data_IF_712938586619
#
_entry.id   IF_712938586619
#
_cell.length_a   1.000
_cell.length_b   1.000
_cell.length_c   1.000
_cell.angle_alpha   90.00
_cell.angle_beta   90.00
_cell.angle_gamma   90.00
#
_symmetry.space_group_name_H-M   'P 1'
#
loop_
_entity.id
_entity.type
_entity.pdbx_description
1 polymer ?
#
# COMPACT_ATOMS: atom_id res chain seq x y z
N UNK A 1 -4.54 -0.06 -21.59
CA UNK A 1 -3.71 -0.92 -22.61
C UNK A 1 -2.83 -2.15 -22.32
N UNK A 2 -3.58 -3.13 -22.72
CA UNK A 2 -3.33 -4.59 -22.64
C UNK A 2 -1.92 -4.76 -23.16
N UNK A 3 -0.81 -5.24 -23.09
CA UNK A 3 -0.01 -5.43 -23.53
C UNK A 3 0.13 -7.19 -24.04
N UNK A 4 0.01 -7.67 -24.95
CA UNK A 4 -0.10 -8.75 -25.58
C UNK A 4 1.06 -9.65 -25.75
N UNK A 5 0.98 -10.92 -24.77
CA UNK A 5 2.25 -11.38 -24.16
C UNK A 5 2.51 -12.24 -25.32
N UNK A 6 3.39 -11.56 -26.55
CA UNK A 6 4.31 -12.51 -27.76
C UNK A 6 4.74 -13.15 -26.84
N UNK A 7 4.57 -14.67 -27.08
CA UNK A 7 5.59 -15.83 -27.13
C UNK A 7 6.74 -15.84 -27.83
N UNK A 8 8.12 -15.92 -26.55
CA UNK A 8 8.98 -15.70 -26.60
C UNK A 8 9.96 -17.30 -26.65
N UNK A 9 10.17 -17.82 -27.69
CA UNK A 9 10.24 -18.85 -28.02
C UNK A 9 12.24 -19.15 -27.54
N UNK A 10 12.08 -19.52 -26.23
CA UNK A 10 13.49 -19.69 -25.28
C UNK A 10 14.07 -21.13 -25.54
N UNK A 11 14.87 -21.69 -25.98
CA UNK A 11 15.31 -22.98 -25.83
C UNK A 11 16.54 -22.78 -24.74
N UNK A 12 16.08 -23.35 -23.96
CA UNK A 12 17.20 -23.53 -22.83
C UNK A 12 18.01 -25.08 -22.91
N UNK A 13 19.36 -24.64 -23.12
CA UNK A 13 20.50 -25.67 -22.93
C UNK A 13 21.02 -26.01 -21.35
N UNK A 14 21.30 -27.20 -21.00
CA UNK A 14 21.93 -27.51 -20.12
C UNK A 14 22.84 -28.72 -20.30
N UNK A 15 24.56 -28.12 -20.34
CA UNK A 15 25.00 -28.76 -20.90
C UNK A 15 25.08 -28.81 -22.29
N UNK A 16 25.38 -30.37 -23.14
CA UNK A 16 25.45 -30.55 -24.01
C UNK A 16 23.94 -31.04 -25.20
N UNK A 17 23.27 -31.15 -24.02
CA UNK A 17 21.77 -31.56 -24.23
C UNK A 17 21.18 -30.61 -24.58
N UNK A 18 19.94 -30.34 -25.64
CA UNK A 18 19.03 -29.56 -26.04
C UNK A 18 17.48 -30.06 -25.67
N UNK A 19 16.71 -29.62 -24.34
CA UNK A 19 15.32 -30.03 -23.63
C UNK A 19 14.77 -30.14 -24.77
N UNK A 20 14.13 -30.85 -25.16
CA UNK A 20 12.64 -30.91 -25.99
C UNK A 20 11.69 -30.42 -25.17
N UNK A 21 10.72 -29.67 -26.07
CA UNK A 21 9.56 -29.04 -25.39
C UNK A 21 8.64 -29.26 -24.76
N UNK A 22 8.82 -29.55 -23.24
CA UNK A 22 7.52 -29.73 -22.53
C UNK A 22 7.20 -28.58 -21.84
N UNK A 23 5.41 -28.54 -22.31
CA UNK A 23 4.77 -27.48 -22.11
C UNK A 23 4.30 -27.23 -20.17
N UNK A 24 5.07 -28.26 -19.61
CA UNK A 24 4.11 -27.97 -18.25
C UNK A 24 5.77 -28.68 -17.00
N UNK A 25 6.36 -27.45 -17.38
CA UNK A 25 7.64 -27.43 -16.21
C UNK A 25 6.64 -26.65 -14.80
N UNK A 26 5.52 -27.47 -14.04
CA UNK A 26 4.84 -27.26 -12.91
C UNK A 26 5.64 -27.63 -11.42
N UNK A 27 6.17 -28.83 -11.30
CA UNK A 27 6.50 -29.74 -10.61
C UNK A 27 8.06 -29.81 -9.80
N UNK A 28 8.75 -28.56 -9.67
CA UNK A 28 9.83 -28.69 -8.75
C UNK A 28 10.31 -27.10 -8.53
N UNK A 29 9.65 -27.08 -7.10
CA UNK A 29 9.29 -25.65 -6.66
C UNK A 29 11.54 -24.58 -6.70
N UNK A 30 11.96 -25.14 -7.85
CA UNK A 30 13.13 -24.47 -8.15
C UNK A 30 13.08 -22.99 -8.55
N UNK A 31 12.76 -22.26 -7.47
CA UNK A 31 13.00 -20.60 -8.14
C UNK A 31 14.52 -19.89 -8.99
N UNK A 32 14.22 -20.77 -10.25
CA UNK A 32 15.34 -19.90 -11.07
C UNK A 32 15.23 -18.72 -10.93
N UNK A 33 16.74 -18.03 -9.93
CA UNK A 33 16.94 -16.53 -10.28
C UNK A 33 18.14 -16.62 -11.30
N UNK A 34 17.43 -15.81 -12.57
CA UNK A 34 18.65 -15.74 -13.58
C UNK A 34 19.53 -14.38 -13.08
N UNK A 35 20.86 -14.97 -13.42
CA UNK A 35 22.02 -13.55 -13.37
C UNK A 35 21.71 -12.28 -13.82
N UNK A 36 21.31 -11.45 -13.63
CA UNK A 36 20.47 -10.37 -13.84
C UNK A 36 21.89 -9.62 -14.95
N UNK A 37 21.92 -9.23 -16.26
CA UNK A 37 22.24 -8.92 -17.11
C UNK A 37 22.78 -7.79 -16.57
N UNK A 38 24.21 -7.78 -16.59
CA UNK A 38 24.85 -6.34 -16.26
C UNK A 38 24.86 -5.28 -17.41
N UNK A 39 23.59 -5.23 -17.47
CA UNK A 39 23.55 -3.11 -17.98
C UNK A 39 24.19 -2.15 -17.35
N UNK A 40 25.04 -1.20 -18.51
CA UNK A 40 26.04 -0.25 -18.29
C UNK A 40 24.78 0.51 -17.53
N UNK A 41 24.74 1.01 -16.41
CA UNK A 41 23.86 2.31 -16.01
C UNK A 41 23.84 3.21 -16.37
N UNK A 42 23.23 4.04 -16.69
CA UNK A 42 23.41 5.71 -17.70
C UNK A 42 24.22 6.49 -16.80
N UNK A 43 25.08 6.76 -16.74
CA UNK A 43 26.19 7.88 -16.16
C UNK A 43 25.34 8.89 -15.79
N UNK A 44 25.89 9.28 -14.45
CA UNK A 44 24.55 10.25 -13.59
C UNK A 44 25.21 11.54 -14.39
N UNK A 45 24.67 12.75 -14.31
CA UNK A 45 24.53 13.79 -14.57
C UNK A 45 25.93 14.83 -14.16
N UNK A 46 26.25 15.42 -14.27
CA UNK A 46 27.06 16.31 -13.96
C UNK A 46 26.31 17.44 -12.71
N UNK A 47 27.19 17.33 -11.39
CA UNK A 47 26.71 18.72 -10.24
C UNK A 47 26.90 19.71 -10.68
N UNK A 48 25.95 20.30 -11.99
CA UNK A 48 25.86 21.67 -12.14
C UNK A 48 25.05 23.06 -10.80
N UNK A 49 24.47 22.34 -10.19
CA UNK A 49 23.95 23.07 -9.11
C UNK A 49 25.24 23.94 -8.26
N UNK A 50 26.40 22.93 -8.26
CA UNK A 50 27.37 23.80 -7.85
C UNK A 50 27.90 25.26 -8.97
N UNK A 51 27.87 25.30 -9.81
CA UNK A 51 28.26 26.44 -10.13
C UNK A 51 27.23 27.92 -9.73
N UNK A 52 25.68 27.58 -9.15
CA UNK A 52 25.69 28.68 -8.59
C UNK A 52 26.55 29.69 -7.76
N UNK A 53 27.84 29.12 -7.20
CA UNK A 53 28.89 29.02 -6.41
C UNK A 53 29.37 30.30 -7.45
N UNK A 54 29.86 31.48 -7.14
CA UNK A 54 31.12 32.34 -7.87
C UNK A 54 32.39 31.75 -7.82
N UNK A 55 33.06 31.03 -7.01
CA UNK A 55 33.97 30.95 -6.58
C UNK A 55 34.48 29.20 -7.74
N UNK A 56 33.74 28.51 -7.69
CA UNK A 56 33.39 27.58 -8.17
C UNK A 56 33.26 27.61 -9.60
N UNK A 57 32.13 28.39 -10.28
CA UNK A 57 32.08 28.80 -11.44
C UNK A 57 33.56 29.31 -12.16
N UNK A 58 34.02 30.51 -11.18
CA UNK A 58 35.13 30.95 -11.68
C UNK A 58 36.20 29.95 -12.08
N UNK A 59 36.65 28.94 -10.92
CA UNK A 59 37.80 28.03 -11.24
C UNK A 59 37.23 26.93 -12.37
N UNK A 60 35.87 26.77 -12.79
CA UNK A 60 35.63 25.93 -13.65
C UNK A 60 36.20 26.49 -15.01
N UNK A 61 35.80 27.85 -15.21
CA UNK A 61 36.18 28.75 -16.24
C UNK A 61 37.57 28.83 -16.58
N UNK A 62 38.09 29.15 -15.74
CA UNK A 62 39.81 28.95 -15.60
C UNK A 62 40.20 27.87 -15.92
N UNK A 63 40.30 26.75 -15.75
CA UNK A 63 40.61 24.87 -16.03
C UNK A 63 39.65 25.29 -17.67
N UNK A 64 38.46 25.36 -17.69
CA UNK A 64 37.97 25.03 -19.21
C UNK A 64 38.91 26.17 -20.13
N UNK A 65 39.26 27.38 -19.96
CA UNK A 65 40.21 27.85 -21.14
C UNK A 65 41.50 27.35 -20.80
N UNK A 66 42.05 26.97 -19.90
CA UNK A 66 43.27 26.58 -20.14
C UNK A 66 43.26 25.01 -20.76
N UNK A 67 42.66 24.23 -20.89
CA UNK A 67 42.58 22.84 -21.48
C UNK A 67 42.14 23.26 -23.32
N UNK A 68 41.70 24.57 -22.63
CA UNK A 68 41.07 24.79 -24.90
C UNK A 68 41.95 25.44 -25.53
N UNK A 69 42.67 25.97 -24.56
CA UNK A 69 44.23 26.52 -25.28
C UNK A 69 45.18 25.87 -26.05
N UNK A 70 44.87 24.26 -25.39
CA UNK A 70 46.06 23.41 -25.59
C UNK A 70 45.52 23.00 -27.30
N UNK A 71 46.09 23.57 -28.50
CA UNK A 71 46.25 24.10 -29.39
C UNK A 71 46.12 22.06 -30.25
N UNK A 72 45.58 21.56 -30.45
CA UNK A 72 45.12 20.48 -31.29
C UNK A 72 44.36 21.22 -32.35
N UNK A 73 44.48 21.53 -33.70
CA UNK A 73 43.85 21.41 -34.72
C UNK A 73 43.39 20.19 -35.33
N UNK A 74 42.42 19.14 -34.92
CA UNK A 74 42.38 18.22 -36.06
C UNK A 74 41.48 18.77 -37.57
N UNK A 75 41.48 18.19 -38.32
CA UNK A 75 41.62 17.99 -39.77
C UNK A 75 39.89 18.07 -40.39
N UNK A 76 38.99 17.85 -39.30
CA UNK A 76 37.52 17.32 -39.66
C UNK A 76 36.64 17.67 -38.54
N UNK A 77 36.22 18.61 -38.82
CA UNK A 77 34.75 19.42 -37.94
C UNK A 77 34.13 18.37 -36.54
N UNK A 78 33.96 17.33 -37.36
CA UNK A 78 33.58 16.04 -36.12
C UNK A 78 34.93 15.52 -35.12
N UNK A 79 35.74 15.39 -35.49
CA UNK A 79 36.99 15.70 -34.52
C UNK A 79 36.85 16.87 -33.58
N UNK A 80 37.03 18.09 -34.04
CA UNK A 80 37.01 19.05 -33.29
C UNK A 80 35.95 19.05 -32.36
N UNK A 81 34.86 18.70 -32.84
CA UNK A 81 33.43 18.55 -31.67
C UNK A 81 33.89 17.73 -31.07
N UNK A 82 34.23 16.65 -31.35
CA UNK A 82 34.79 15.37 -30.16
C UNK A 82 35.69 15.92 -29.80
N UNK A 83 37.15 16.47 -29.79
CA UNK A 83 37.30 17.08 -28.83
C UNK A 83 36.83 17.74 -27.87
N UNK A 84 36.24 18.85 -28.02
CA UNK A 84 35.35 20.07 -27.83
C UNK A 84 34.61 19.47 -26.39
N UNK A 85 33.96 18.45 -26.84
CA UNK A 85 33.23 17.96 -26.03
C UNK A 85 33.61 17.01 -25.19
N UNK A 86 34.24 16.38 -25.59
CA UNK A 86 35.30 15.64 -24.26
C UNK A 86 36.68 16.47 -23.21
N UNK A 87 36.75 17.27 -23.87
CA UNK A 87 37.40 18.52 -23.17
C UNK A 87 36.19 19.18 -22.07
N UNK A 88 35.05 19.66 -22.27
CA UNK A 88 34.08 19.80 -21.40
C UNK A 88 33.27 19.05 -20.76
N UNK A 89 33.42 17.86 -21.13
CA UNK A 89 32.92 16.91 -20.37
C UNK A 89 34.24 16.30 -18.51
N UNK A 90 35.19 16.21 -19.31
CA UNK A 90 36.39 16.28 -18.48
C UNK A 90 37.14 17.33 -17.08
N UNK A 91 36.75 18.26 -17.82
CA UNK A 91 36.70 19.59 -16.77
C UNK A 91 35.61 19.80 -15.99
N UNK A 92 34.49 18.99 -16.69
CA UNK A 92 33.01 18.99 -15.94
C UNK A 92 33.16 17.81 -14.53
N UNK A 93 33.59 16.90 -15.11
CA UNK A 93 33.96 15.98 -14.36
C UNK A 93 35.38 16.25 -12.50
N UNK A 94 35.97 17.30 -13.12
CA UNK A 94 37.64 17.21 -12.35
C UNK A 94 36.83 18.04 -11.40
N UNK A 95 36.38 19.22 -11.99
CA UNK A 95 35.81 20.65 -11.14
C UNK A 95 34.16 20.22 -10.52
N UNK A 96 33.57 19.66 -11.07
CA UNK A 96 31.84 19.91 -10.11
C UNK A 96 31.72 17.66 -10.09
N UNK A 97 32.38 17.11 -10.74
CA UNK A 97 32.22 15.92 -10.09
C UNK A 97 31.22 15.36 -10.69
N UNK A 98 30.61 14.13 -10.70
CA UNK A 98 28.86 13.57 -10.77
C UNK A 98 27.96 13.99 -9.57
N UNK A 99 27.09 14.23 -10.49
CA UNK A 99 25.87 14.37 -9.27
C UNK A 99 25.71 12.87 -8.01
N UNK A 100 25.24 12.79 -6.59
CA UNK A 100 24.98 12.02 -5.70
C UNK A 100 23.71 11.87 -6.00
N UNK A 101 23.35 10.76 -5.87
CA UNK A 101 22.32 10.05 -6.02
C UNK A 101 20.88 10.76 -7.04
N UNK A 102 19.54 10.17 -6.94
CA UNK A 102 18.56 10.81 -8.14
C UNK A 102 18.13 11.93 -7.83
N UNK A 103 16.79 12.28 -8.69
CA UNK A 103 16.43 13.57 -7.95
C UNK A 103 15.55 13.75 -7.01
N UNK A 104 15.29 12.82 -6.72
CA UNK A 104 14.19 12.49 -5.47
C UNK A 104 15.09 13.01 -4.31
N UNK A 105 16.45 12.69 -3.86
CA UNK A 105 17.34 12.25 -2.91
C UNK A 105 18.33 13.44 -3.54
N UNK A 106 17.80 14.70 -3.27
CA UNK A 106 18.49 15.96 -3.03
C UNK A 106 18.43 16.51 -1.91
N UNK A 107 17.72 16.09 -1.06
CA UNK A 107 17.79 16.88 0.30
C UNK A 107 19.01 15.95 1.07
N UNK A 108 19.61 15.18 0.54
CA UNK A 108 20.99 14.45 0.96
C UNK A 108 22.24 14.97 1.00
N UNK A 109 22.88 15.72 1.90
CA UNK A 109 24.21 16.89 1.71
C UNK A 109 25.34 15.27 1.29
N UNK A 110 26.06 16.42 0.88
CA UNK A 110 27.48 15.49 0.17
C UNK A 110 28.07 15.02 1.58
N UNK A 111 28.17 15.53 2.41
CA UNK A 111 28.48 15.03 4.18
C UNK A 111 27.59 13.56 4.05
N UNK A 112 26.48 13.43 3.68
CA UNK A 112 26.11 11.94 3.93
C UNK A 112 26.33 11.16 2.77
N UNK A 113 26.60 11.84 1.68
CA UNK A 113 26.75 11.04 0.60
C UNK A 113 28.40 10.17 0.77
N UNK A 114 29.36 11.12 1.48
CA UNK A 114 30.80 10.75 2.09
C UNK A 114 30.65 9.73 2.72
N UNK A 115 29.69 9.61 3.98
CA UNK A 115 29.38 8.61 5.05
C UNK A 115 28.95 7.08 3.87
N UNK A 116 27.89 7.42 3.29
CA UNK A 116 27.55 6.33 2.74
C UNK A 116 28.68 5.65 1.82
N UNK A 117 29.53 6.16 1.32
CA UNK A 117 30.57 5.79 0.75
C UNK A 117 31.27 5.15 1.22
N UNK A 118 32.05 6.25 2.51
CA UNK A 118 32.32 5.05 3.24
C UNK A 118 31.74 4.03 4.05
N UNK A 119 30.68 3.85 4.43
CA UNK A 119 30.26 2.90 4.59
C UNK A 119 29.89 1.68 3.49
N UNK A 120 29.67 1.70 2.02
CA UNK A 120 30.06 1.05 1.10
C UNK A 120 31.46 0.84 1.04
N UNK A 121 32.34 1.28 1.41
CA UNK A 121 34.01 0.51 1.34
C UNK A 121 34.18 -0.34 2.75
N UNK A 122 33.75 -0.11 3.68
CA UNK A 122 33.54 -0.85 5.15
C UNK A 122 32.34 -1.88 4.60
N UNK A 123 31.53 -2.23 4.04
CA UNK A 123 30.78 -3.28 3.84
C UNK A 123 32.08 -4.28 3.06
N UNK A 124 32.71 -3.64 1.82
CA UNK A 124 33.25 -4.46 1.24
C UNK A 124 34.24 -5.06 1.87
N UNK A 125 35.27 -4.53 2.58
CA UNK A 125 35.97 -4.70 3.64
C UNK A 125 35.74 -6.03 4.34
N UNK A 126 34.38 -5.51 4.96
CA UNK A 126 33.71 -6.61 6.01
C UNK A 126 33.52 -8.48 5.30
N UNK A 127 32.76 -8.06 3.66
CA UNK A 127 32.68 -9.28 2.88
C UNK A 127 33.84 -10.23 2.77
N UNK A 128 34.47 -9.22 2.14
CA UNK A 128 36.00 -9.52 1.73
C UNK A 128 37.09 -10.64 2.97
N UNK A 129 36.72 -10.18 4.10
CA UNK A 129 36.90 -10.51 5.28
C UNK A 129 36.15 -11.71 6.16
N UNK A 130 35.38 -11.93 5.70
CA UNK A 130 33.78 -13.09 5.81
C UNK A 130 34.29 -14.63 6.63
N UNK A 131 34.82 -14.66 7.45
CA UNK A 131 35.17 -16.17 8.14
C UNK A 131 36.45 -16.26 8.66
N UNK A 132 36.93 -15.36 8.41
CA UNK A 132 38.45 -15.12 9.48
C UNK A 132 38.20 -14.46 10.42
N UNK A 133 39.19 -15.17 11.61
CA UNK A 133 39.21 -14.88 13.12
C UNK A 133 39.01 -13.26 13.06
N UNK A 134 39.82 -12.26 12.54
CA UNK A 134 39.67 -11.03 12.74
C UNK A 134 38.61 -9.57 12.31
N UNK A 135 37.81 -10.75 11.84
CA UNK A 135 36.67 -10.22 11.01
C UNK A 135 35.94 -8.84 11.75
N UNK A 136 36.05 -9.16 13.43
CA UNK A 136 35.08 -8.22 14.59
C UNK A 136 34.92 -6.57 14.44
N UNK A 137 36.30 -6.81 13.93
CA UNK A 137 36.95 -5.39 13.83
C UNK A 137 36.57 -4.70 12.79
N UNK A 138 36.29 -5.32 11.46
CA UNK A 138 35.77 -4.64 10.20
C UNK A 138 34.08 -4.80 10.57
N UNK A 139 33.01 -5.32 11.20
CA UNK A 139 31.96 -5.89 11.42
C UNK A 139 31.78 -4.58 12.56
N UNK A 140 32.65 -3.86 13.24
CA UNK A 140 31.98 -2.85 14.34
C UNK A 140 31.85 -1.62 13.66
N UNK A 141 33.86 -1.57 12.87
CA UNK A 141 33.68 -0.28 11.87
C UNK A 141 32.18 -0.22 10.73
N UNK A 142 31.99 -0.85 10.06
CA UNK A 142 30.81 -0.57 9.64
C UNK A 142 29.26 -0.42 10.52
N UNK A 143 29.02 -1.25 11.30
CA UNK A 143 28.00 -0.99 12.26
C UNK A 143 28.34 0.86 12.71
N UNK A 144 29.42 1.30 13.18
CA UNK A 144 29.97 2.78 13.63
C UNK A 144 29.26 3.31 12.27
N UNK A 145 29.41 3.27 11.18
CA UNK A 145 29.53 3.94 10.07
C UNK A 145 27.78 3.94 9.61
N UNK A 146 27.45 2.80 9.65
CA UNK A 146 25.72 2.43 9.16
C UNK A 146 25.14 3.27 10.18
N UNK A 147 25.24 3.45 11.89
CA UNK A 147 24.63 4.20 12.68
C UNK A 147 25.18 5.85 12.27
N UNK A 148 25.96 6.41 12.26
CA UNK A 148 26.34 7.39 11.70
C UNK A 148 25.73 8.04 10.34
N UNK A 149 25.66 7.12 9.46
CA UNK A 149 25.08 6.92 8.15
C UNK A 149 23.41 7.56 8.24
N UNK A 150 22.77 6.82 9.13
CA UNK A 150 21.13 6.61 9.62
C UNK A 150 21.03 7.86 10.41
N UNK A 151 21.63 8.24 11.14
CA UNK A 151 21.77 9.71 12.27
C UNK A 151 22.04 11.12 11.02
N UNK A 152 22.85 10.91 10.18
CA UNK A 152 23.24 12.12 9.30
C UNK A 152 22.00 12.03 8.44
N UNK A 153 21.67 10.92 7.59
CA UNK A 153 19.84 10.84 6.60
C UNK A 153 19.16 11.60 7.53
N UNK A 154 19.20 11.20 8.65
CA UNK A 154 17.62 11.92 9.47
C UNK A 154 17.59 12.72 9.93
N UNK A 155 18.83 13.75 10.36
CA UNK A 155 19.49 14.75 10.52
C UNK A 155 18.64 15.65 9.01
N UNK A 156 19.82 15.61 7.63
CA UNK A 156 19.41 16.12 6.36
C UNK A 156 17.68 15.85 6.35
N UNK A 157 17.32 14.69 6.04
CA UNK A 157 15.46 14.77 6.08
C UNK A 157 14.98 15.95 6.52
N UNK A 158 15.30 16.31 8.18
CA UNK A 158 14.71 17.06 9.15
C UNK A 158 14.78 18.29 8.71
N UNK A 159 16.44 18.65 7.98
CA UNK A 159 16.47 20.09 7.65
C UNK A 159 16.04 20.11 6.54
N UNK A 160 15.47 19.25 5.43
CA UNK A 160 15.05 19.49 4.26
C UNK A 160 13.63 19.67 4.60
N UNK A 161 12.95 19.22 5.30
CA UNK A 161 11.77 19.11 5.60
C UNK A 161 11.23 20.80 6.32
N UNK A 162 12.02 21.00 7.25
CA UNK A 162 11.45 22.49 7.67
C UNK A 162 12.03 23.33 6.85
N UNK A 163 13.06 23.28 5.82
CA UNK A 163 13.05 24.03 4.73
C UNK A 163 12.26 24.07 3.78
N UNK A 164 11.60 22.77 3.52
CA UNK A 164 10.38 23.31 2.81
C UNK A 164 9.31 23.47 3.32
N UNK A 165 8.91 23.24 4.68
CA UNK A 165 7.88 24.07 5.42
C UNK A 165 7.99 25.83 5.38
N UNK A 166 9.23 26.02 5.48
CA UNK A 166 9.82 27.82 5.63
C UNK A 166 9.15 28.33 3.89
N UNK A 167 9.85 27.55 3.05
CA UNK A 167 9.62 27.71 1.69
C UNK A 167 7.58 27.88 1.50
N UNK A 168 7.14 26.65 2.32
CA UNK A 168 5.51 26.84 1.96
C UNK A 168 5.08 27.69 2.66
N UNK A 169 5.41 28.45 3.68
CA UNK A 169 4.38 29.59 4.67
C UNK A 169 4.81 30.44 3.98
N UNK A 170 6.40 30.87 3.29
CA UNK A 170 6.26 32.20 2.40
C UNK A 170 5.68 32.40 1.23
N UNK A 171 5.43 31.02 0.60
CA UNK A 171 4.63 31.01 -0.63
C UNK A 171 2.82 31.08 0.09
N UNK A 172 2.42 30.79 1.46
CA UNK A 172 1.52 31.24 1.59
C UNK A 172 1.10 32.82 2.00
N UNK A 173 2.08 33.16 2.56
CA UNK A 173 2.16 34.50 2.87
C UNK A 173 2.04 35.13 1.50
N UNK A 174 2.82 35.22 0.52
CA UNK A 174 2.72 35.90 -0.70
C UNK A 174 1.76 36.03 -1.21
N UNK A 175 0.78 35.01 -1.07
CA UNK A 175 -0.51 34.14 -1.77
C UNK A 175 -0.11 33.29 -3.25
N UNK A 176 1.10 32.75 -3.28
CA UNK A 176 1.68 32.23 -4.24
C UNK A 176 1.14 30.74 -4.47
N UNK A 177 -0.17 30.52 -4.79
CA UNK A 177 -0.76 29.17 -4.44
C UNK A 177 -0.33 27.85 -5.23
N UNK A 178 0.35 28.52 -6.87
CA UNK A 178 1.28 27.71 -7.39
C UNK A 178 1.88 27.08 -6.81
N UNK A 179 2.87 27.83 -6.15
CA UNK A 179 4.25 27.34 -5.58
C UNK A 179 4.26 26.33 -4.32
N UNK A 180 2.95 26.75 -3.57
CA UNK A 180 2.63 26.46 -2.34
C UNK A 180 2.21 25.23 -2.65
N UNK A 181 1.18 24.83 -3.47
CA UNK A 181 0.47 23.55 -4.24
C UNK A 181 1.93 22.44 -4.89
N UNK A 182 2.58 23.34 -5.27
CA UNK A 182 4.19 22.12 -6.37
C UNK A 182 4.76 21.82 -4.22
N UNK A 183 5.17 22.65 -3.35
CA UNK A 183 5.74 22.07 -2.49
C UNK A 183 4.97 21.17 -1.84
N UNK A 184 3.55 21.40 -1.59
CA UNK A 184 2.95 20.32 -0.78
C UNK A 184 2.74 19.18 -1.54
N UNK A 185 2.80 19.02 -2.76
CA UNK A 185 2.78 17.69 -3.92
C UNK A 185 3.92 16.99 -3.66
N UNK A 186 5.25 18.15 -3.67
CA UNK A 186 6.77 17.40 -3.45
C UNK A 186 6.50 16.38 -2.27
N UNK A 187 6.00 17.33 -0.99
CA UNK A 187 6.47 16.32 0.27
C UNK A 187 5.44 15.28 0.56
N UNK A 188 4.09 15.27 0.13
CA UNK A 188 3.15 14.45 -0.10
C UNK A 188 3.57 13.22 -0.75
N UNK A 189 3.81 13.20 -2.10
CA UNK A 189 3.94 12.25 -3.13
C UNK A 189 5.16 11.02 -3.12
N UNK A 190 5.42 11.49 -1.90
CA UNK A 190 6.71 10.02 -1.07
C UNK A 190 5.51 9.45 -0.07
N UNK A 191 4.08 10.18 0.36
CA UNK A 191 3.29 8.97 1.39
C UNK A 191 2.65 7.84 0.18
N UNK A 192 2.55 8.49 -0.92
CA UNK A 192 1.80 7.60 -2.11
C UNK A 192 2.99 6.38 -2.20
N UNK A 193 3.68 5.97 -2.07
CA UNK A 193 4.66 5.01 -1.84
C UNK A 193 4.42 3.52 -1.49
N UNK A 194 3.61 4.19 -0.21
CA UNK A 194 3.26 2.81 1.12
C UNK A 194 2.21 1.74 -0.05
N UNK A 195 2.94 0.90 -0.40
CA UNK A 195 2.46 -0.06 -1.39
C UNK A 195 0.52 -0.92 -1.43
N UNK A 196 -0.43 -0.39 -0.44
CA UNK A 196 -1.43 -0.19 0.09
C UNK A 196 -2.10 0.58 -0.90
N UNK A 197 -2.82 0.47 -1.71
CA UNK A 197 -3.89 0.56 -2.78
C UNK A 197 -4.13 2.02 -1.94
N UNK A 198 -4.72 3.16 -2.34
CA UNK A 198 -5.90 3.86 -1.82
C UNK A 198 -7.09 3.43 -1.53
N UNK A 199 -7.59 2.78 -2.36
CA UNK A 199 -8.67 1.98 -1.86
C UNK A 199 -9.05 1.37 -0.90
N UNK A 200 -8.01 0.32 -0.55
CA UNK A 200 -7.84 -0.19 0.52
C UNK A 200 -7.63 0.14 2.03
N UNK A 201 -7.33 1.85 1.89
CA UNK A 201 -7.14 2.16 3.47
C UNK A 201 -8.55 3.09 2.93
N UNK A 202 -9.47 3.43 2.32
CA UNK A 202 -10.41 4.25 2.19
C UNK A 202 -11.58 3.20 2.93
N UNK A 203 -11.66 1.55 1.95
CA UNK A 203 -12.31 0.53 2.59
C UNK A 203 -12.32 0.39 4.01
N UNK A 204 -11.14 -0.23 4.79
CA UNK A 204 -10.53 0.13 5.77
C UNK A 204 -11.48 1.34 7.24
N UNK A 205 -11.24 2.57 6.69
CA UNK A 205 -11.51 3.27 7.42
C UNK A 205 -13.90 3.58 7.11
N UNK A 206 -14.62 2.71 5.84
CA UNK A 206 -15.20 2.85 6.10
C UNK A 206 -16.01 2.16 6.57
N UNK A 207 -15.07 0.43 6.93
CA UNK A 207 -15.55 -0.62 7.30
C UNK A 207 -15.69 -0.11 9.49
N UNK A 208 -14.34 0.54 9.34
CA UNK A 208 -14.36 1.29 11.11
C UNK A 208 -15.09 1.95 11.57
N UNK A 209 -15.42 3.23 10.53
CA UNK A 209 -15.86 4.53 10.83
C UNK A 209 -17.31 4.54 10.57
N UNK A 210 -17.91 4.27 8.98
CA UNK A 210 -19.32 4.20 8.53
C UNK A 210 -19.41 3.26 8.96
N UNK A 211 -19.80 2.09 8.90
CA UNK A 211 -20.70 1.05 9.08
C UNK A 211 -20.61 0.67 10.55
N UNK A 212 -20.02 0.50 11.75
CA UNK A 212 -20.59 0.43 12.54
C UNK A 212 -21.82 1.89 13.39
N UNK A 213 -21.35 3.03 12.46
CA UNK A 213 -21.96 3.87 12.91
C UNK A 213 -23.69 3.68 12.62
N UNK A 214 -23.44 3.47 10.82
CA UNK A 214 -25.04 3.24 10.22
C UNK A 214 -25.47 1.89 10.28
N UNK A 215 -24.62 1.10 11.16
CA UNK A 215 -25.77 -0.29 12.34
C UNK A 215 -25.87 -0.03 13.79
N UNK A 216 -25.69 1.32 14.07
CA UNK A 216 -25.58 1.00 15.52
C UNK A 216 -27.11 0.60 16.07
N UNK A 217 -27.51 -0.28 16.55
CA UNK A 217 -28.20 -0.29 17.84
C UNK A 217 -29.22 -1.54 16.65
N UNK A 218 -28.58 -2.22 15.00
CA UNK A 218 -28.99 -3.10 13.97
C UNK A 218 -29.56 -3.89 15.11
N UNK A 219 -29.27 -4.70 16.00
CA UNK A 219 -29.44 -5.98 16.84
C UNK A 219 -30.90 -6.09 17.41
N UNK A 220 -31.62 -5.09 17.47
CA UNK A 220 -32.48 -5.12 18.31
C UNK A 220 -33.68 -4.65 16.76
N UNK A 221 -33.07 -4.51 15.66
CA UNK A 221 -34.17 -3.94 14.69
C UNK A 221 -35.11 -5.09 13.93
N UNK A 222 -36.60 -5.24 13.58
CA UNK A 222 -37.12 -6.24 12.54
C UNK A 222 -36.53 -6.16 11.63
N UNK A 223 -36.19 -7.28 10.85
CA UNK A 223 -35.75 -7.27 9.43
C UNK A 223 -36.76 -7.67 8.26
N UNK A 224 -37.09 -6.42 7.93
CA UNK A 224 -38.14 -6.16 7.25
C UNK A 224 -37.51 -6.31 5.71
N UNK A 225 -37.74 -6.94 4.31
CA UNK A 225 -37.08 -6.54 3.20
C UNK A 225 -36.84 -5.07 2.54
N UNK A 226 -37.67 -3.87 3.05
CA UNK A 226 -37.39 -2.54 2.53
C UNK A 226 -36.32 -2.09 3.46
N UNK A 227 -36.10 -2.43 4.60
CA UNK A 227 -34.94 -1.99 5.51
C UNK A 227 -33.65 -2.73 5.08
N UNK A 228 -33.74 -4.04 4.42
CA UNK A 228 -32.93 -4.77 4.39
C UNK A 228 -32.21 -4.75 3.09
N UNK A 229 -33.08 -3.77 1.86
CA UNK A 229 -33.13 -3.30 0.60
C UNK A 229 -32.14 -2.21 0.89
N UNK A 230 -32.65 -1.34 1.75
CA UNK A 230 -32.20 0.17 2.04
C UNK A 230 -30.80 0.02 2.13
N UNK A 231 -30.38 -0.93 3.24
CA UNK A 231 -29.12 -1.00 3.76
C UNK A 231 -28.17 -1.33 2.71
N UNK A 232 -28.57 -2.35 2.17
CA UNK A 232 -28.13 -2.72 0.73
C UNK A 232 -27.55 -1.89 -0.06
N UNK A 233 -28.35 -1.25 -0.62
CA UNK A 233 -28.40 -0.39 -1.86
C UNK A 233 -27.34 0.81 -1.21
N UNK A 234 -27.57 1.48 -0.30
CA UNK A 234 -26.58 2.28 0.79
C UNK A 234 -25.11 1.90 0.99
N UNK A 235 -25.25 0.35 1.28
CA UNK A 235 -23.41 -0.48 1.43
C UNK A 235 -22.86 -0.07 -0.49
N UNK A 236 -23.78 -0.74 -1.43
CA UNK A 236 -23.52 -0.81 -2.65
C UNK A 236 -23.13 0.95 -3.58
N UNK A 237 -23.28 1.79 -2.70
CA UNK A 237 -23.39 3.19 -3.47
C UNK A 237 -21.99 4.01 -2.74
N UNK A 238 -21.99 3.66 -1.63
CA UNK A 238 -20.43 3.48 -1.09
C UNK A 238 -19.32 2.99 -1.36
N UNK A 239 -19.31 1.61 -1.73
CA UNK A 239 -18.47 0.78 -2.45
C UNK A 239 -18.06 1.07 -3.89
N UNK A 240 -19.38 1.94 -4.61
CA UNK A 240 -18.80 1.87 -5.97
C UNK A 240 -18.04 3.43 -5.47
N UNK A 241 -18.37 4.29 -4.75
CA UNK A 241 -17.53 5.63 -5.05
C UNK A 241 -16.72 5.18 -4.00
N UNK A 242 -16.15 4.22 -3.37
CA UNK A 242 -14.33 3.96 -2.70
C UNK A 242 -14.04 3.83 -3.97
N UNK A 243 -14.57 2.75 -4.73
CA UNK A 243 -13.74 2.19 -5.96
C UNK A 243 -13.68 2.85 -6.87
N UNK A 244 -13.87 3.99 -7.00
CA UNK A 244 -14.43 5.14 -8.44
C UNK A 244 -15.42 4.21 -9.29
N UNK A 245 -16.21 3.53 -9.34
CA UNK A 245 -16.56 2.73 -10.35
C UNK A 245 -18.02 4.10 -10.86
N UNK A 246 -18.11 4.69 -12.24
CA UNK A 246 -19.01 5.16 -13.08
C UNK A 246 -20.37 3.90 -13.28
N UNK A 247 -21.68 4.64 -13.84
CA UNK A 247 -22.79 3.88 -14.35
C UNK A 247 -21.67 3.54 -15.61
N UNK A 248 -21.25 4.43 -15.82
CA UNK A 248 -20.19 3.69 -17.87
C UNK A 248 -19.65 2.69 -17.81
N UNK A 249 -19.21 2.14 -16.63
CA UNK A 249 -18.11 1.23 -16.50
C UNK A 249 -18.68 -0.06 -16.67
N UNK A 250 -20.50 -0.35 -16.47
CA UNK A 250 -21.51 -1.50 -16.57
C UNK A 250 -20.97 -2.38 -15.87
N UNK A 251 -20.31 -2.22 -14.26
CA UNK A 251 -20.33 -3.03 -13.88
C UNK A 251 -21.18 -3.81 -12.81
N UNK A 252 -21.69 -4.79 -13.01
CA UNK A 252 -22.89 -5.51 -11.92
C UNK A 252 -22.06 -6.07 -10.15
N UNK A 253 -23.51 -5.65 -9.82
CA UNK A 253 -23.50 -5.39 -7.94
C UNK A 253 -22.70 -6.64 -7.54
N UNK A 254 -22.59 -7.60 -8.15
CA UNK A 254 -21.79 -9.05 -7.71
C UNK A 254 -20.54 -8.82 -7.54
N UNK A 255 -20.13 -7.99 -9.14
CA UNK A 255 -18.73 -8.21 -9.02
C UNK A 255 -17.88 -6.61 -8.43
N UNK A 256 -18.87 -5.65 -7.87
CA UNK A 256 -18.46 -4.65 -6.90
C UNK A 256 -18.13 -5.41 -5.44
N UNK A 257 -18.91 -6.40 -5.25
CA UNK A 257 -18.50 -6.96 -3.93
C UNK A 257 -17.52 -8.15 -3.81
N UNK A 258 -17.22 -8.60 -4.78
CA UNK A 258 -16.37 -9.73 -5.15
C UNK A 258 -14.72 -8.70 -4.96
N UNK A 259 -14.74 -7.47 -5.94
CA UNK A 259 -13.83 -6.99 -5.54
C UNK A 259 -13.40 -5.80 -4.91
N UNK A 260 -14.11 -5.94 -3.80
CA UNK A 260 -14.01 -5.50 -2.23
C UNK A 260 -13.73 -6.76 -0.99
N UNK A 261 -14.36 -7.80 -1.52
CA UNK A 261 -13.97 -9.27 -0.43
C UNK A 261 -15.12 -8.88 1.18
N UNK A 262 -16.67 -7.96 0.89
CA UNK A 262 -16.75 -7.59 1.88
C UNK A 262 -18.14 -8.38 1.70
N UNK A 263 -18.84 -8.77 3.23
CA UNK A 263 -20.23 -9.28 2.99
C UNK A 263 -21.55 -7.93 2.91
N UNK A 264 -22.44 -8.55 2.42
CA UNK A 264 -23.42 -7.41 2.38
C UNK A 264 -23.91 -7.13 3.76
N UNK A 265 -24.40 -5.99 3.54
CA UNK A 265 -24.65 -4.85 4.97
C UNK A 265 -25.78 -5.75 5.69
N UNK A 266 -26.79 -6.41 5.10
CA UNK A 266 -27.98 -7.00 5.56
C UNK A 266 -27.69 -8.29 6.21
N UNK A 267 -26.69 -9.08 5.76
CA UNK A 267 -25.94 -10.12 6.67
C UNK A 267 -25.17 -9.68 7.86
N UNK A 268 -24.29 -8.86 7.99
CA UNK A 268 -23.77 -8.37 9.08
C UNK A 268 -24.66 -7.74 10.28
N UNK A 269 -25.78 -7.34 9.56
CA UNK A 269 -26.78 -7.10 10.85
C UNK A 269 -27.32 -7.81 11.37
N UNK A 270 -27.30 -8.92 10.44
CA UNK A 270 -28.10 -10.51 10.64
C UNK A 270 -27.44 -11.05 11.74
N UNK A 271 -26.03 -11.01 11.38
CA UNK A 271 -24.69 -11.47 12.47
C UNK A 271 -24.89 -11.19 13.97
N UNK A 272 -25.02 -9.43 13.57
CA UNK A 272 -25.27 -8.59 15.34
C UNK A 272 -25.87 -9.30 15.86
N UNK A 273 -27.56 -9.56 15.36
CA UNK A 273 -28.89 -10.01 15.79
C UNK A 273 -28.73 -11.00 16.04
N UNK A 274 -27.48 -12.15 15.14
CA UNK A 274 -27.68 -14.26 16.07
C UNK A 274 -26.92 -13.72 17.17
N UNK A 275 -25.94 -12.88 17.04
CA UNK A 275 -25.09 -12.90 18.63
C UNK A 275 -25.46 -12.11 19.55
N UNK A 276 -26.60 -11.18 19.47
CA UNK A 276 -27.36 -10.67 21.05
C UNK A 276 -28.22 -11.73 20.95
N UNK A 277 -29.08 -12.58 20.05
CA UNK A 277 -29.97 -13.57 20.48
C UNK A 277 -29.64 -14.78 21.45
N UNK A 278 -28.35 -14.90 20.80
CA UNK A 278 -27.68 -16.21 21.60
C UNK A 278 -27.07 -15.36 23.03
N UNK A 279 -26.75 -14.08 23.10
CA UNK A 279 -26.80 -13.73 24.49
C UNK A 279 -27.90 -14.02 25.39
N UNK A 280 -28.97 -13.02 24.52
CA UNK A 280 -30.07 -13.01 25.34
C UNK A 280 -30.56 -14.97 25.58
N UNK A 281 -30.30 -15.43 24.84
CA UNK A 281 -30.68 -17.19 25.10
C UNK A 281 -30.00 -17.92 26.22
N UNK A 282 -28.49 -17.02 26.68
CA UNK A 282 -28.40 -17.81 27.81
C UNK A 282 -28.41 -16.59 28.95
N UNK A 283 -29.12 -16.04 29.18
CA UNK A 283 -29.14 -15.17 30.15
C UNK A 283 -30.41 -15.95 31.11
N UNK A 284 -30.35 -16.15 32.57
CA UNK A 284 -31.25 -16.27 33.53
C UNK A 284 -32.70 -16.29 32.95
N UNK A 285 -33.67 -16.70 33.33
CA UNK A 285 -35.00 -16.72 32.79
C UNK A 285 -35.81 -15.73 33.95
N UNK A 286 -35.22 -15.00 34.57
CA UNK A 286 -35.67 -14.20 35.49
C UNK A 286 -35.81 -12.76 34.92
N UNK A 287 -34.48 -12.98 33.81
CA UNK A 287 -34.40 -11.26 33.49
C UNK A 287 -35.84 -10.74 32.30
N UNK A 288 -35.61 -9.50 32.17
CA UNK A 288 -36.85 -9.33 30.91
C UNK A 288 -36.42 -9.54 29.65
N UNK A 289 -35.16 -9.79 28.84
CA UNK A 289 -34.80 -9.99 27.71
C UNK A 289 -35.05 -11.51 27.79
N UNK A 290 -35.14 -12.05 28.69
CA UNK A 290 -35.10 -13.79 28.38
C UNK A 290 -36.99 -13.85 28.60
N UNK A 291 -37.69 -13.73 29.20
CA UNK A 291 -38.96 -13.56 29.37
C UNK A 291 -39.38 -12.75 27.92
N UNK A 292 -39.07 -12.02 28.07
CA UNK A 292 -39.53 -11.16 26.42
C UNK A 292 -39.46 -12.07 25.02
N UNK A 293 -38.40 -12.93 25.81
CA UNK A 293 -37.95 -14.07 24.60
C UNK A 293 -39.07 -14.95 24.26
N UNK A 294 -39.29 -16.02 25.38
CA UNK A 294 -39.97 -16.76 25.53
C UNK A 294 -41.96 -16.11 25.51
N UNK A 295 -42.37 -15.11 25.93
CA UNK A 295 -43.24 -14.35 25.57
C UNK A 295 -44.00 -14.67 24.60
N UNK A 296 -45.14 -15.22 24.31
CA UNK A 296 -46.51 -15.20 23.44
C UNK A 296 -48.10 -14.16 24.09
N UNK A 297 -48.45 -13.04 23.74
CA UNK A 297 -49.72 -13.13 24.08
C UNK A 297 -50.45 -14.27 23.71
N UNK A 298 -51.34 -13.80 24.96
CA UNK A 298 -52.36 -15.45 24.61
C UNK A 298 -53.41 -14.39 24.53
N UNK A 299 -54.52 -15.42 23.34
CA UNK A 299 -55.39 -14.79 22.70
C UNK A 299 -55.52 -13.95 21.73
N UNK A 300 -56.23 -14.52 20.30
CA UNK A 300 -56.62 -13.44 19.55
C UNK A 300 -55.91 -12.97 17.93
N UNK A 301 -56.63 -12.93 17.02
CA UNK A 301 -55.80 -11.87 15.90
C UNK A 301 -55.38 -10.91 16.33
N UNK A 302 -54.27 -10.27 15.90
CA UNK A 302 -53.50 -9.17 15.89
C UNK A 302 -54.76 -7.91 15.13
N UNK A 303 -54.67 -6.56 16.26
CA UNK A 303 -55.34 -5.88 15.79
C UNK A 303 -54.87 -5.00 14.42
N UNK A 304 -55.77 -4.37 13.47
CA UNK A 304 -55.48 -3.85 12.20
C UNK A 304 -54.21 -2.56 12.71
N UNK A 305 -53.37 -2.72 12.11
CA UNK A 305 -52.33 -1.26 12.10
C UNK A 305 -51.03 -2.10 12.83
N UNK A 306 -51.21 -3.18 13.50
CA UNK A 306 -49.75 -3.46 14.65
C UNK A 306 -48.76 -4.08 13.19
N UNK A 307 -47.69 -3.62 13.53
CA UNK A 307 -46.47 -4.58 13.02
C UNK A 307 -46.56 -6.05 12.58
N UNK A 308 -46.47 -6.33 11.26
CA UNK A 308 -46.75 -7.67 10.84
C UNK A 308 -45.71 -8.57 11.37
N UNK A 309 -44.69 -8.24 11.46
CA UNK A 309 -43.37 -8.47 11.74
C UNK A 309 -42.75 -8.10 13.35
N UNK A 310 -42.26 -9.51 14.26
CA UNK A 310 -41.74 -8.80 15.10
C UNK A 310 -40.00 -9.48 15.51
N UNK A 311 -39.30 -9.15 16.31
CA UNK A 311 -38.26 -9.16 16.29
C UNK A 311 -38.24 -10.92 16.73
N UNK A 312 -39.18 -11.70 17.56
CA UNK A 312 -39.49 -13.07 17.68
C UNK A 312 -39.57 -13.59 16.21
N UNK A 313 -40.64 -13.60 15.45
CA UNK A 313 -40.40 -13.44 13.99
C UNK A 313 -39.41 -13.38 13.12
N UNK A 314 -38.63 -12.41 13.28
CA UNK A 314 -37.26 -12.56 12.95
C UNK A 314 -36.36 -13.52 12.91
N UNK A 315 -36.18 -13.60 14.38
CA UNK A 315 -35.18 -14.47 15.18
C UNK A 315 -35.56 -15.82 14.21
N UNK A 316 -36.87 -16.33 14.68
CA UNK A 316 -37.15 -17.50 14.03
C UNK A 316 -36.71 -17.98 12.51
N UNK A 317 -36.67 -16.66 11.99
CA UNK A 317 -36.27 -16.94 10.45
C UNK A 317 -34.94 -17.00 10.20
N UNK A 318 -34.02 -16.56 11.66
CA UNK A 318 -32.79 -16.45 11.71
C UNK A 318 -32.14 -18.29 11.67
N UNK A 319 -33.22 -18.87 12.80
CA UNK A 319 -32.70 -20.35 13.48
C UNK A 319 -32.91 -21.18 11.90
N UNK A 320 -34.09 -20.41 11.50
CA UNK A 320 -34.09 -21.74 9.89
C UNK A 320 -32.92 -21.25 9.50
N UNK A 321 -32.82 -20.41 9.06
CA UNK A 321 -31.53 -20.02 8.20
C UNK A 321 -30.45 -20.90 8.51
N UNK A 322 -30.30 -20.50 10.08
CA UNK A 322 -29.25 -21.63 10.42
C UNK A 322 -29.49 -23.06 10.79
N UNK A 323 -30.51 -23.53 10.49
CA UNK A 323 -30.93 -25.14 10.26
C UNK A 323 -31.25 -25.59 12.00
N UNK A 324 -31.34 -24.72 13.07
CA UNK A 324 -31.71 -24.41 14.48
C UNK A 324 -33.36 -24.44 14.72
N UNK A 325 -33.94 -25.71 15.07
CA UNK A 325 -35.01 -25.31 15.66
C UNK A 325 -35.37 -24.53 17.03
N UNK A 326 -36.35 -24.22 17.22
CA UNK A 326 -36.57 -23.12 18.56
C UNK A 326 -36.19 -23.67 19.72
N UNK A 327 -36.96 -24.78 19.92
CA UNK A 327 -36.15 -25.61 21.13
C UNK A 327 -35.14 -25.98 21.46
N UNK A 328 -34.32 -26.58 20.11
CA UNK A 328 -32.71 -26.41 20.73
C UNK A 328 -32.10 -25.28 20.38
N UNK A 329 -32.66 -24.02 20.54
CA UNK A 329 -31.44 -23.01 20.38
C UNK A 329 -30.82 -22.70 21.53
N UNK A 330 -31.98 -22.67 22.79
CA UNK A 330 -31.08 -22.46 24.16
C UNK A 330 -30.00 -23.68 24.19
N UNK A 331 -30.07 -24.74 24.26
CA UNK A 331 -29.43 -25.50 24.42
C UNK A 331 -28.11 -25.52 23.44
N UNK A 332 -28.39 -25.19 22.10
CA UNK A 332 -27.09 -24.79 21.35
C UNK A 332 -26.08 -23.77 22.02
N UNK A 333 -26.79 -22.61 22.47
CA UNK A 333 -26.58 -21.13 22.72
C UNK A 333 -26.00 -21.38 23.85
N UNK A 334 -26.27 -22.65 24.95
CA UNK A 334 -25.49 -22.43 25.99
C UNK A 334 -24.04 -22.96 25.72
N UNK A 335 -23.41 -23.50 24.73
CA UNK A 335 -22.52 -23.62 24.04
C UNK A 335 -21.69 -22.02 23.20
N UNK A 336 -20.83 -21.60 24.26
CA UNK A 336 -21.11 -20.14 23.24
C UNK A 336 -19.49 -20.73 21.77
N UNK A 337 -19.33 -21.25 21.46
CA UNK A 337 -18.40 -22.00 20.78
C UNK A 337 -19.16 -22.19 19.92
N UNK A 338 -19.83 -23.57 20.19
CA UNK A 338 -20.89 -23.78 18.98
C UNK A 338 -21.53 -22.92 18.32
N UNK A 339 -22.29 -21.81 19.20
CA UNK A 339 -23.07 -21.12 18.75
C UNK A 339 -21.88 -19.59 17.89
N UNK A 340 -21.24 -19.60 18.37
CA UNK A 340 -20.71 -18.48 17.31
C UNK A 340 -20.05 -19.33 16.41
N UNK A 341 -19.71 -20.92 16.15
CA UNK A 341 -19.23 -21.62 14.86
C UNK A 341 -20.44 -21.10 13.97
N UNK A 342 -22.02 -21.48 14.18
CA UNK A 342 -23.21 -21.39 13.53
C UNK A 342 -23.64 -20.39 13.45
N UNK A 343 -23.22 -19.11 13.76
CA UNK A 343 -23.28 -18.14 13.34
C UNK A 343 -22.40 -17.74 12.00
N UNK A 344 -20.86 -17.77 12.36
CA UNK A 344 -20.05 -17.59 10.87
C UNK A 344 -20.54 -18.66 9.97
N UNK A 345 -20.61 -19.44 10.00
CA UNK A 345 -21.08 -20.80 8.97
C UNK A 345 -22.28 -19.65 8.18
N UNK A 346 -23.46 -19.25 9.00
CA UNK A 346 -24.28 -18.36 8.02
C UNK A 346 -23.66 -17.25 7.47
N UNK A 347 -22.48 -16.13 8.18
CA UNK A 347 -22.20 -15.24 7.23
C UNK A 347 -20.92 -15.69 6.14
N UNK A 348 -20.78 -17.14 5.82
CA UNK A 348 -19.75 -17.82 4.87
C UNK A 348 -21.10 -18.19 3.66
N UNK A 349 -22.26 -18.41 4.24
CA UNK A 349 -22.94 -19.14 2.93
C UNK A 349 -23.28 -17.90 2.26
N UNK A 350 -23.99 -16.94 2.87
CA UNK A 350 -24.48 -15.17 2.09
C UNK A 350 -22.75 -14.67 1.30
N UNK A 351 -22.08 -14.89 1.76
CA UNK A 351 -20.60 -14.33 1.14
C UNK A 351 -20.42 -15.23 -0.20
N UNK A 352 -20.51 -16.34 -1.12
CA UNK A 352 -20.70 -17.12 -1.59
C UNK A 352 -21.60 -17.17 -3.40
N UNK A 353 -22.32 -16.46 -3.30
CA UNK A 353 -23.12 -15.94 -3.87
C UNK A 353 -22.98 -14.77 -4.77
#
# INVERSE_FOLDING_TARGET
MVLSRKRVECTLRVGEEILPQVEEFKYLGIRLKLKKVQTVRPKRPYAVDKLKNDIISKSYCEELSKKLEVLQHPSSIEEQWGWFSRTISETAVAVLGRRSGSNKERWISDRTWNLIDERKMAKIKREQKRGLRRWRMEDEEYRRLDKEVKKSCRNDRRRWLEEKGREAQEAAEKNEMKTLYRIVRELTSFRSSSGVPIRTIKLRLYMSVVIPTATYACETWMKTASITNMLDVFHRRCLRTILKISWRDHITNVEVMRRTGVALLSDMVSDRRRRLAGHVLRLPRERPASVAMDWVPEGGKRKRGRPKKTWRHTFKEDLNEMGVSWHGARRIASDRCRWRGLVAQCSNRNGRN
#
